data_IF_278866181543
#
_entry.id   IF_278866181543
#
_cell.length_a   1.000
_cell.length_b   1.000
_cell.length_c   1.000
_cell.angle_alpha   90.00
_cell.angle_beta   90.00
_cell.angle_gamma   90.00
#
_symmetry.space_group_name_H-M   'P 1'
#
loop_
_entity.id
_entity.type
_entity.pdbx_description
1 polymer ?
#
# COMPACT_ATOMS: atom_id res chain seq x y z
N UNK A 1 5.53 32.57 25.70
CA UNK A 1 4.77 32.27 24.89
C UNK A 1 4.22 31.15 24.92
N UNK A 2 3.05 31.44 25.36
CA UNK A 2 2.48 29.82 25.16
C UNK A 2 1.34 29.85 24.29
N UNK A 3 1.87 28.48 23.33
CA UNK A 3 1.20 27.97 21.99
C UNK A 3 -0.29 27.41 22.70
N UNK A 4 -1.22 27.48 22.06
CA UNK A 4 -2.37 26.24 22.22
C UNK A 4 -2.92 26.11 20.93
N UNK A 5 -3.15 24.30 20.80
CA UNK A 5 -3.62 23.88 19.64
C UNK A 5 -5.10 24.00 19.88
N UNK A 6 -5.79 23.86 19.16
CA UNK A 6 -7.23 24.71 18.74
C UNK A 6 -7.61 23.77 17.84
N UNK A 7 -8.85 22.86 17.96
CA UNK A 7 -9.40 22.43 16.54
C UNK A 7 -10.34 23.41 15.90
N UNK A 8 -9.57 23.28 14.77
CA UNK A 8 -10.76 23.64 13.34
C UNK A 8 -12.20 23.31 13.48
N UNK A 9 -13.32 24.22 13.61
CA UNK A 9 -14.41 23.23 13.32
C UNK A 9 -14.50 23.14 11.46
N UNK A 10 -14.16 24.08 11.28
CA UNK A 10 -14.44 23.94 9.52
C UNK A 10 -13.29 24.40 8.63
N UNK A 11 -12.63 23.90 8.05
CA UNK A 11 -11.66 24.48 6.98
C UNK A 11 -12.13 24.27 5.60
N UNK A 12 -12.71 25.32 4.72
CA UNK A 12 -12.77 25.11 3.16
C UNK A 12 -12.27 24.14 2.63
N UNK A 13 -13.00 23.80 1.41
CA UNK A 13 -12.37 22.91 0.53
C UNK A 13 -11.19 23.28 -0.28
N UNK A 14 -11.27 24.75 -0.78
CA UNK A 14 -10.16 25.00 -0.95
C UNK A 14 -8.84 25.70 -0.38
N UNK A 15 -8.80 26.23 0.75
CA UNK A 15 -7.91 26.00 1.76
C UNK A 15 -7.05 24.57 1.97
N UNK A 16 -7.73 23.75 1.89
CA UNK A 16 -7.03 22.37 1.98
C UNK A 16 -6.35 22.00 0.76
N UNK A 17 -6.86 21.91 -0.35
CA UNK A 17 -6.69 21.79 -1.68
C UNK A 17 -4.76 22.81 -1.62
N UNK A 18 -4.93 23.94 -0.79
CA UNK A 18 -3.73 24.82 -0.97
C UNK A 18 -3.11 24.33 -0.35
N UNK A 19 -3.47 24.01 0.70
CA UNK A 19 -2.34 23.52 2.02
C UNK A 19 -1.89 22.09 1.22
N UNK A 20 -2.74 21.15 0.71
CA UNK A 20 -2.17 19.73 -0.27
C UNK A 20 -1.34 20.22 -1.07
N UNK A 21 -1.36 21.07 -1.86
CA UNK A 21 -0.85 21.10 -3.00
C UNK A 21 0.73 22.30 -2.53
N UNK A 22 0.28 23.32 -1.81
CA UNK A 22 1.61 23.83 -1.04
C UNK A 22 3.07 22.91 -0.42
N UNK A 23 2.48 21.97 0.17
CA UNK A 23 2.94 20.41 0.60
C UNK A 23 3.64 19.60 -0.48
N UNK A 24 2.91 19.72 -1.30
CA UNK A 24 3.63 18.83 -2.89
C UNK A 24 4.53 19.55 -3.47
N UNK A 25 4.42 20.81 -3.12
CA UNK A 25 5.42 22.55 -4.16
C UNK A 25 6.81 22.49 -3.78
N UNK A 26 6.18 22.19 -2.06
CA UNK A 26 7.70 22.21 -0.87
C UNK A 26 8.90 21.35 -1.09
N UNK A 27 8.54 20.18 -1.09
CA UNK A 27 9.13 19.05 -1.23
C UNK A 27 9.23 18.68 -2.35
N UNK A 28 8.88 19.10 -3.87
CA UNK A 28 9.42 19.02 -5.24
C UNK A 28 10.43 19.99 -5.02
N UNK A 29 10.78 21.33 -4.57
CA UNK A 29 11.54 22.12 -4.49
C UNK A 29 12.25 21.90 -3.45
N UNK A 30 12.41 21.23 -2.46
CA UNK A 30 13.55 20.53 -1.83
C UNK A 30 14.06 19.41 -2.44
N UNK A 31 13.59 18.73 -3.10
CA UNK A 31 13.74 17.49 -4.12
C UNK A 31 14.85 18.29 -5.11
N UNK A 32 14.48 19.33 -5.78
CA UNK A 32 14.93 20.16 -7.12
C UNK A 32 16.16 21.00 -6.44
N UNK A 33 16.70 21.44 -5.01
CA UNK A 33 17.64 21.58 -4.34
C UNK A 33 18.79 20.46 -4.26
N UNK A 34 18.39 19.42 -3.89
CA UNK A 34 19.39 18.30 -4.04
C UNK A 34 19.64 17.43 -5.25
N UNK A 35 18.65 17.53 -6.21
CA UNK A 35 18.81 17.52 -7.73
C UNK A 35 19.86 18.36 -8.02
N UNK A 36 19.98 19.76 -7.46
CA UNK A 36 20.91 20.62 -8.16
C UNK A 36 22.18 20.13 -7.51
N UNK A 37 22.24 20.00 -6.33
CA UNK A 37 23.09 20.06 -5.89
C UNK A 37 24.42 18.53 -6.18
N UNK A 38 23.42 17.59 -7.20
CA UNK A 38 23.99 16.65 -7.53
C UNK A 38 24.46 16.89 -9.03
N UNK A 39 24.29 17.93 -9.47
CA UNK A 39 24.55 18.35 -10.32
C UNK A 39 23.97 17.94 -11.68
N UNK A 40 22.25 17.53 -11.54
CA UNK A 40 21.41 17.18 -12.20
C UNK A 40 20.31 18.45 -12.27
N UNK A 41 19.81 18.40 -13.28
CA UNK A 41 18.68 19.40 -14.12
C UNK A 41 17.39 18.99 -13.44
N UNK A 42 16.50 19.38 -12.32
CA UNK A 42 15.57 19.02 -11.57
C UNK A 42 14.18 19.30 -12.85
N UNK A 43 14.55 20.51 -13.82
CA UNK A 43 13.25 20.30 -14.77
C UNK A 43 13.08 19.20 -15.33
N UNK A 44 14.21 18.86 -16.20
CA UNK A 44 14.78 17.65 -16.90
C UNK A 44 14.13 16.26 -15.84
N UNK A 45 14.61 16.49 -14.75
CA UNK A 45 14.37 15.05 -14.35
C UNK A 45 12.89 15.01 -13.77
N UNK A 46 12.02 15.98 -12.98
CA UNK A 46 10.95 15.92 -13.16
C UNK A 46 9.92 15.98 -14.54
N UNK A 47 10.16 16.50 -15.37
CA UNK A 47 9.82 16.03 -16.67
C UNK A 47 9.87 14.66 -16.83
N UNK A 48 11.35 14.10 -16.69
CA UNK A 48 10.94 12.22 -16.95
C UNK A 48 10.48 11.72 -15.91
N UNK A 49 10.42 11.76 -14.86
CA UNK A 49 9.79 11.37 -13.46
C UNK A 49 7.75 11.30 -13.83
N UNK A 50 7.48 12.71 -14.23
CA UNK A 50 6.01 12.79 -14.66
C UNK A 50 5.99 12.10 -15.90
N UNK A 51 6.16 12.48 -17.06
CA UNK A 51 5.67 11.60 -18.29
C UNK A 51 6.33 10.49 -17.67
N UNK A 52 6.62 9.33 -17.02
CA UNK A 52 7.50 8.16 -17.02
C UNK A 52 7.95 7.88 -18.20
N UNK A 53 8.79 8.29 -18.63
CA UNK A 53 9.81 8.19 -20.13
C UNK A 53 8.63 8.37 -21.33
N UNK A 54 7.50 8.59 -21.36
CA UNK A 54 6.81 7.87 -22.67
C UNK A 54 6.59 9.28 -23.61
N UNK A 55 7.10 10.10 -23.22
CA UNK A 55 6.97 11.17 -24.70
C UNK A 55 8.46 10.75 -25.40
N UNK A 56 7.96 10.64 -26.78
CA UNK A 56 8.87 9.88 -28.28
C UNK A 56 9.36 8.96 -28.31
N UNK A 57 8.73 7.99 -26.71
CA UNK A 57 8.76 6.54 -26.66
C UNK A 57 8.27 5.68 -27.40
N UNK A 58 8.69 5.16 -28.62
CA UNK A 58 8.06 3.86 -29.40
C UNK A 58 7.00 3.01 -28.61
N UNK A 59 7.87 2.61 -27.60
CA UNK A 59 7.76 1.57 -26.73
C UNK A 59 6.77 2.14 -25.43
N UNK A 60 6.19 3.22 -24.93
CA UNK A 60 5.34 3.72 -23.93
C UNK A 60 3.86 2.91 -23.42
N UNK A 61 3.79 1.84 -24.43
CA UNK A 61 3.08 0.91 -24.09
C UNK A 61 3.53 0.35 -23.15
N UNK A 62 4.42 -0.57 -23.26
CA UNK A 62 5.37 -1.27 -21.97
C UNK A 62 5.26 -0.41 -20.72
N UNK A 63 5.38 1.21 -20.94
CA UNK A 63 5.39 1.63 -19.61
C UNK A 63 4.60 1.72 -18.89
N UNK A 64 3.40 1.67 -19.45
CA UNK A 64 1.77 1.93 -19.29
C UNK A 64 1.28 0.07 -18.50
N UNK A 65 1.87 -0.62 -19.41
CA UNK A 65 1.18 -2.14 -18.80
C UNK A 65 2.25 -2.14 -17.26
N UNK A 66 3.76 -1.98 -17.24
CA UNK A 66 4.43 -2.08 -15.85
C UNK A 66 3.97 -1.03 -14.81
N UNK A 67 3.60 0.31 -15.08
CA UNK A 67 2.65 0.96 -13.94
C UNK A 67 1.43 0.58 -13.21
N UNK A 68 0.69 -0.50 -14.63
CA UNK A 68 -0.61 -1.15 -13.83
C UNK A 68 0.06 -2.34 -12.99
N UNK A 69 0.89 -2.89 -13.52
CA UNK A 69 1.45 -3.83 -12.33
C UNK A 69 1.81 -3.44 -11.16
N UNK A 70 2.27 -2.16 -10.66
CA UNK A 70 2.64 -1.98 -9.47
C UNK A 70 1.24 -1.11 -9.09
N UNK A 71 0.43 -0.49 -10.09
CA UNK A 71 -0.35 0.40 -8.92
C UNK A 71 -1.47 -0.77 -8.52
N UNK A 72 -1.65 -2.02 -9.10
CA UNK A 72 -2.71 -3.07 -8.66
C UNK A 72 -2.65 -3.76 -7.20
N UNK A 73 -1.25 -3.88 -7.09
CA UNK A 73 -1.15 -4.22 -5.66
C UNK A 73 -0.84 -3.00 -4.54
N UNK A 74 -0.68 -1.99 -5.05
CA UNK A 74 -0.53 -1.00 -4.01
C UNK A 74 -1.87 -0.47 -3.65
N UNK A 75 -3.17 -0.20 -4.45
CA UNK A 75 -4.16 0.20 -4.80
C UNK A 75 -5.09 -0.57 -3.84
N UNK A 76 -5.26 -1.87 -4.11
CA UNK A 76 -6.09 -3.36 -2.92
C UNK A 76 -5.28 -3.27 -1.97
N UNK A 77 -3.91 -3.47 -1.50
CA UNK A 77 -3.18 -3.73 -0.26
C UNK A 77 -3.81 -2.00 0.64
N UNK A 78 -4.06 -0.96 -0.26
CA UNK A 78 -4.09 0.42 0.84
C UNK A 78 -5.38 0.41 1.03
N UNK A 79 -6.52 -0.30 -0.22
CA UNK A 79 -7.88 -0.53 0.68
C UNK A 79 -8.43 -1.33 1.50
N UNK A 80 -7.35 -2.71 1.53
CA UNK A 80 -7.86 -3.62 2.86
C UNK A 80 -7.00 -3.21 3.91
N UNK A 81 -5.87 -2.49 3.52
CA UNK A 81 -5.30 -1.82 5.14
C UNK A 81 -6.56 -0.61 5.66
N UNK A 82 -6.94 0.21 5.06
CA UNK A 82 -8.42 0.96 5.38
C UNK A 82 -9.23 0.28 5.84
N UNK A 83 -9.24 -0.96 6.07
CA UNK A 83 -10.94 -1.64 6.72
C UNK A 83 -9.97 -1.62 8.50
N UNK A 84 -9.09 -2.39 8.13
CA UNK A 84 -8.69 -2.29 9.32
C UNK A 84 -8.39 -1.25 10.35
N UNK A 85 -8.13 0.00 9.66
CA UNK A 85 -7.67 1.25 10.39
C UNK A 85 -9.24 2.41 10.63
N UNK A 86 -10.06 2.02 9.60
CA UNK A 86 -11.15 2.34 10.09
C UNK A 86 -11.90 2.06 11.30
N UNK A 87 -11.47 0.67 12.03
CA UNK A 87 -11.64 0.17 13.28
C UNK A 87 -10.38 0.67 14.35
N UNK A 88 -9.64 1.25 13.96
CA UNK A 88 -8.64 2.19 14.65
C UNK A 88 -7.49 0.60 15.29
N UNK A 89 -7.82 -0.76 14.31
CA UNK A 89 -6.85 -1.52 14.10
C UNK A 89 -5.88 -1.05 13.52
N UNK A 90 -4.36 -1.02 14.50
CA UNK A 90 -3.37 -0.33 13.56
C UNK A 90 -2.85 -1.63 13.01
N UNK A 91 -3.16 -2.16 11.94
CA UNK A 91 -2.73 -3.21 11.21
C UNK A 91 -0.94 -2.77 10.48
N UNK A 92 -0.05 -2.86 10.95
CA UNK A 92 1.41 -2.37 10.46
C UNK A 92 1.88 -3.35 9.38
N UNK A 93 1.32 -4.68 9.69
CA UNK A 93 2.12 -6.09 9.29
C UNK A 93 1.25 -6.55 8.17
N UNK A 94 1.30 -5.25 6.95
CA UNK A 94 0.69 -4.89 5.25
C UNK A 94 1.80 -5.92 4.67
N UNK A 95 2.94 -5.51 5.08
CA UNK A 95 4.19 -6.10 4.21
C UNK A 95 4.03 -8.00 4.50
N UNK A 96 4.51 -8.03 5.42
CA UNK A 96 4.71 -9.27 6.28
C UNK A 96 3.30 -10.41 5.47
N UNK A 97 1.84 -10.01 5.49
CA UNK A 97 0.34 -10.42 4.93
C UNK A 97 1.42 -10.25 3.80
N UNK A 98 1.48 -9.50 2.82
CA UNK A 98 1.62 -9.50 1.28
C UNK A 98 2.77 -10.68 1.49
N UNK A 99 3.96 -11.04 1.69
CA UNK A 99 5.08 -11.69 1.96
C UNK A 99 4.59 -12.98 1.84
N UNK A 100 3.63 -13.76 3.10
CA UNK A 100 3.21 -15.24 3.02
C UNK A 100 2.26 -15.27 2.00
N UNK A 101 1.14 -14.18 1.47
CA UNK A 101 0.35 -14.16 0.64
C UNK A 101 1.14 -14.73 -0.59
N UNK A 102 2.03 -14.09 -1.34
CA UNK A 102 2.82 -14.39 -2.30
C UNK A 102 3.37 -15.96 -2.10
N UNK A 103 4.11 -15.89 -1.18
CA UNK A 103 4.48 -17.51 -1.14
C UNK A 103 3.62 -18.63 -0.99
N UNK A 104 2.62 -18.17 -0.66
CA UNK A 104 1.29 -19.23 -0.64
C UNK A 104 1.12 -19.03 -2.05
N UNK A 105 0.59 -18.58 -3.03
CA UNK A 105 0.24 -18.20 -4.09
C UNK A 105 1.49 -19.19 -5.30
N UNK A 106 2.28 -18.67 -4.80
CA UNK A 106 4.23 -19.22 -5.49
C UNK A 106 3.76 -20.98 -5.58
N UNK A 107 3.74 -21.00 -3.97
CA UNK A 107 3.52 -22.84 -3.90
C UNK A 107 2.47 -23.39 -4.40
N UNK A 108 1.10 -22.86 -4.61
CA UNK A 108 0.01 -23.21 -5.45
C UNK A 108 0.88 -23.44 -7.06
N UNK A 109 1.26 -21.60 -7.17
CA UNK A 109 1.36 -22.10 -9.16
C UNK A 109 2.58 -23.36 -9.36
N UNK A 110 3.89 -23.53 -8.40
CA UNK A 110 4.48 -24.52 -9.08
C UNK A 110 3.63 -25.88 -8.49
N UNK A 111 2.98 -26.47 -7.67
CA UNK A 111 2.32 -27.79 -7.20
C UNK A 111 1.04 -27.64 -8.41
N UNK A 112 0.45 -27.26 -8.58
CA UNK A 112 -1.01 -27.06 -9.17
C UNK A 112 -0.51 -27.02 -10.66
N UNK A 113 0.27 -25.73 -11.16
CA UNK A 113 0.50 -25.24 -12.35
C UNK A 113 0.49 -26.33 -13.07
N UNK A 114 1.15 -27.11 -13.39
CA UNK A 114 1.54 -28.72 -14.11
C UNK A 114 0.90 -29.05 -14.05
N UNK A 115 -0.48 -29.15 -12.97
CA UNK A 115 -1.09 -31.09 -13.37
C UNK A 115 -2.71 -30.20 -13.64
N UNK A 116 -3.32 -28.64 -13.31
CA UNK A 116 -4.07 -28.38 -13.33
C UNK A 116 -4.26 -27.39 -14.42
N UNK A 117 -6.01 -26.66 -14.78
CA UNK A 117 -6.22 -26.06 -15.70
C UNK A 117 -5.73 -24.79 -14.82
N UNK A 118 -5.24 -23.73 -15.97
CA UNK A 118 -4.97 -22.44 -15.74
C UNK A 118 -6.10 -21.46 -14.56
N UNK A 119 -7.34 -21.86 -15.21
CA UNK A 119 -8.28 -20.92 -14.51
C UNK A 119 -8.27 -21.38 -13.09
N UNK A 120 -7.98 -22.51 -12.59
CA UNK A 120 -8.16 -23.63 -11.36
C UNK A 120 -7.48 -23.43 -10.70
N UNK A 121 -5.97 -23.14 -11.67
CA UNK A 121 -4.63 -22.34 -10.95
C UNK A 121 -4.79 -21.54 -10.16
N UNK A 122 -4.90 -20.55 -10.86
CA UNK A 122 -5.34 -19.08 -10.74
C UNK A 122 -6.10 -18.53 -9.36
N UNK A 123 -7.37 -19.55 -9.31
CA UNK A 123 -8.25 -19.19 -8.17
C UNK A 123 -7.91 -20.09 -7.24
N UNK A 124 -7.19 -20.77 -7.03
CA UNK A 124 -6.42 -21.42 -5.73
C UNK A 124 -5.36 -21.00 -5.37
N UNK A 125 -4.49 -20.30 -6.22
CA UNK A 125 -3.66 -18.95 -6.07
C UNK A 125 -4.08 -18.17 -4.92
N UNK A 126 -5.27 -17.45 -5.60
CA UNK A 126 -5.73 -16.71 -4.71
C UNK A 126 -6.28 -17.16 -3.56
N UNK A 127 -6.98 -17.82 -3.72
CA UNK A 127 -7.69 -18.53 -2.02
C UNK A 127 -6.92 -19.16 -1.46
N UNK A 128 -5.38 -19.34 -1.48
CA UNK A 128 -4.39 -20.03 -0.39
C UNK A 128 -3.91 -18.49 -0.19
N UNK A 129 -3.39 -17.26 -1.03
CA UNK A 129 -3.11 -16.47 -0.69
C UNK A 129 -3.77 -15.69 0.51
N UNK A 130 -5.63 -15.93 0.48
CA UNK A 130 -6.00 -15.10 1.06
C UNK A 130 -5.71 -15.77 2.35
N UNK A 131 -6.26 -17.29 2.58
CA UNK A 131 -6.28 -18.10 3.85
C UNK A 131 -5.17 -17.41 4.41
N UNK A 132 -3.69 -17.72 3.98
CA UNK A 132 -2.12 -17.51 4.56
C UNK A 132 -2.02 -16.37 4.92
N UNK A 133 -2.24 -15.07 4.51
CA UNK A 133 -2.16 -13.57 4.57
C UNK A 133 -3.54 -13.73 6.04
N UNK A 134 -4.71 -13.82 5.24
CA UNK A 134 -5.95 -13.74 6.49
C UNK A 134 -5.37 -14.53 7.76
N UNK A 135 -5.01 -15.29 8.14
CA UNK A 135 -4.51 -16.59 8.86
C UNK A 135 -3.71 -15.45 9.71
N UNK A 136 -2.49 -15.06 9.50
CA UNK A 136 -1.55 -14.46 9.44
C UNK A 136 -1.77 -13.04 10.55
N UNK A 137 -2.73 -12.53 9.64
CA UNK A 137 -3.52 -11.13 10.51
C UNK A 137 -4.23 -11.09 11.36
N UNK A 138 -5.13 -12.82 11.59
CA UNK A 138 -5.94 -13.18 12.37
C UNK A 138 -4.90 -13.63 13.70
N UNK A 139 -4.08 -13.94 13.54
CA UNK A 139 -3.16 -14.48 14.30
C UNK A 139 -2.83 -13.22 15.91
N UNK A 140 -2.09 -12.07 15.16
CA UNK A 140 -2.16 -11.16 15.75
C UNK A 140 -3.86 -10.58 16.31
N UNK A 141 -4.75 -10.52 15.85
CA UNK A 141 -5.88 -10.35 16.08
C UNK A 141 -6.70 -11.02 17.57
N UNK A 142 -6.21 -12.35 17.09
CA UNK A 142 -6.81 -13.21 18.39
C UNK A 142 -5.84 -12.77 19.79
N UNK A 143 -4.71 -12.24 19.33
CA UNK A 143 -3.86 -12.43 20.87
C UNK A 143 -4.07 -11.10 21.29
N UNK A 144 -4.12 -10.02 20.05
CA UNK A 144 -4.74 -8.54 20.94
C UNK A 144 -6.48 -9.00 21.55
N UNK A 145 -7.04 -9.69 21.41
CA UNK A 145 -8.25 -9.76 21.62
C UNK A 145 -8.29 -10.62 23.15
N UNK A 146 -7.61 -11.37 23.12
CA UNK A 146 -7.77 -12.50 24.41
C UNK A 146 -6.76 -11.96 25.16
N UNK A 147 -5.14 -11.23 25.18
CA UNK A 147 -4.29 -10.58 26.17
C UNK A 147 -4.09 -9.78 25.75
N UNK A 148 -4.72 -8.55 25.68
CA UNK A 148 -4.67 -7.00 25.23
C UNK A 148 -3.22 -6.69 24.64
N UNK A 149 -2.65 -7.38 23.88
CA UNK A 149 -1.09 -7.13 23.40
C UNK A 149 -1.58 -6.21 22.70
N UNK A 150 -0.01 -5.56 22.06
CA UNK A 150 0.39 -4.28 21.29
C UNK A 150 -0.14 -4.77 19.93
N UNK A 151 -1.05 -4.42 19.16
CA UNK A 151 -1.34 -5.08 17.49
C UNK A 151 0.03 -4.36 16.79
N UNK A 152 0.33 -2.85 17.27
CA UNK A 152 1.32 -2.02 16.30
C UNK A 152 2.42 -3.02 16.40
N UNK A 153 3.11 -3.08 17.46
CA UNK A 153 4.13 -3.86 18.09
C UNK A 153 4.51 -5.41 16.97
N UNK A 154 3.10 -6.37 17.31
CA UNK A 154 3.58 -7.52 17.02
C UNK A 154 3.33 -7.42 15.57
N UNK A 155 2.23 -6.76 14.83
CA UNK A 155 2.38 -6.89 13.84
C UNK A 155 3.71 -6.26 12.87
N UNK A 156 4.64 -5.41 13.24
CA UNK A 156 5.63 -5.07 12.78
C UNK A 156 6.72 -6.18 13.14
N UNK A 157 6.59 -6.61 13.93
CA UNK A 157 7.37 -7.99 14.12
C UNK A 157 7.21 -8.72 13.14
N UNK A 158 6.23 -9.29 13.37
CA UNK A 158 5.91 -10.12 11.75
C UNK A 158 6.33 -9.87 10.84
N UNK A 159 6.40 -8.86 10.18
CA UNK A 159 6.89 -8.46 8.53
C UNK A 159 8.48 -8.69 8.87
N UNK A 160 9.53 -8.85 9.94
CA UNK A 160 10.17 -8.99 10.17
C UNK A 160 10.38 -10.85 9.73
N UNK A 161 10.07 -11.44 10.56
CA UNK A 161 9.26 -12.80 10.03
C UNK A 161 9.11 -13.11 9.27
N UNK A 162 8.20 -13.03 8.28
CA UNK A 162 7.72 -13.09 6.80
C UNK A 162 9.14 -12.66 6.21
N UNK A 163 9.84 -11.69 6.25
CA UNK A 163 10.89 -11.32 5.67
C UNK A 163 11.84 -12.33 5.56
N UNK A 164 12.03 -12.84 6.39
CA UNK A 164 13.53 -13.58 6.79
C UNK A 164 13.23 -15.02 6.08
N UNK A 165 11.40 -15.25 6.54
CA UNK A 165 10.64 -16.84 5.75
C UNK A 165 11.22 -16.67 4.19
N UNK A 166 10.92 -15.57 3.66
CA UNK A 166 11.61 -15.38 1.97
C UNK A 166 12.58 -15.29 1.77
N UNK A 167 13.96 -14.35 2.59
CA UNK A 167 15.31 -14.91 2.40
C UNK A 167 15.60 -16.35 2.48
N UNK A 168 15.01 -16.82 3.87
CA UNK A 168 15.51 -18.24 3.82
C UNK A 168 14.94 -19.24 2.57
N UNK A 169 13.89 -18.98 1.72
CA UNK A 169 13.33 -19.80 0.83
C UNK A 169 14.32 -19.20 -0.31
N UNK A 170 14.87 -18.31 -0.50
CA UNK A 170 15.66 -17.69 -1.59
C UNK A 170 16.97 -18.05 -1.53
N UNK A 171 17.60 -18.48 -0.23
CA UNK A 171 19.09 -18.82 -0.01
C UNK A 171 19.30 -20.42 -0.28
N UNK A 172 18.50 -20.86 0.45
CA UNK A 172 18.33 -22.81 0.70
C UNK A 172 18.36 -23.27 -0.52
N UNK A 173 19.44 -24.05 -1.25
CA UNK A 173 19.00 -24.99 -2.13
C UNK A 173 19.26 -26.53 -1.70
N UNK A 174 18.38 -26.79 -0.67
CA UNK A 174 18.21 -27.76 -0.20
C UNK A 174 17.15 -28.76 -0.95
N UNK A 175 17.07 -29.92 -1.46
CA UNK A 175 15.77 -30.59 -1.85
C UNK A 175 14.39 -30.39 -1.86
N UNK A 176 14.12 -30.12 -0.84
CA UNK A 176 13.05 -29.68 -0.36
C UNK A 176 12.60 -27.97 -1.35
N UNK A 177 13.56 -27.46 -1.86
CA UNK A 177 13.16 -26.04 -1.69
C UNK A 177 13.02 -25.92 -3.58
N UNK A 178 11.41 -26.66 -4.20
CA UNK A 178 11.09 -26.36 -5.48
C UNK A 178 10.93 -25.12 -5.56
N UNK A 179 11.64 -23.74 -5.00
CA UNK A 179 10.83 -22.75 -5.26
C UNK A 179 12.19 -22.02 -5.93
N UNK A 180 13.10 -22.92 -6.07
CA UNK A 180 14.74 -22.54 -7.00
C UNK A 180 14.61 -23.07 -8.11
N UNK A 181 15.09 -22.51 -9.13
CA UNK A 181 15.56 -23.34 -10.34
C UNK A 181 16.70 -24.42 -10.32
N UNK A 182 16.34 -25.40 -10.43
CA UNK A 182 17.59 -26.15 -10.02
C UNK A 182 19.03 -26.36 -11.17
N UNK A 183 18.53 -25.87 -12.13
CA UNK A 183 19.51 -26.07 -13.06
C UNK A 183 20.66 -24.68 -13.08
N UNK A 184 20.41 -23.74 -11.65
CA UNK A 184 20.93 -22.63 -11.92
C UNK A 184 22.36 -22.70 -10.62
N UNK A 185 23.06 -22.11 -11.19
CA UNK A 185 24.36 -22.10 -10.30
C UNK A 185 24.01 -21.63 -9.23
N UNK A 186 23.60 -20.73 -9.06
CA UNK A 186 22.74 -19.83 -8.36
C UNK A 186 21.30 -19.56 -7.78
N UNK A 187 21.67 -19.34 -6.17
CA UNK A 187 19.80 -19.78 -6.15
C UNK A 187 19.41 -18.28 -6.83
N UNK A 188 18.34 -18.86 -7.73
CA UNK A 188 17.35 -17.97 -8.28
C UNK A 188 15.94 -18.35 -8.28
N UNK A 189 15.25 -17.81 -8.16
CA UNK A 189 13.90 -18.06 -7.88
C UNK A 189 13.24 -18.72 -9.49
N UNK A 190 12.57 -19.97 -9.43
CA UNK A 190 12.41 -20.21 -10.72
C UNK A 190 10.65 -19.80 -11.49
N UNK A 191 11.16 -19.33 -12.45
CA UNK A 191 9.48 -19.08 -13.23
C UNK A 191 8.73 -20.07 -13.23
N UNK A 192 7.39 -19.43 -12.62
CA UNK A 192 6.13 -20.45 -13.09
C UNK A 192 5.49 -20.83 -14.56
N UNK A 193 5.26 -21.51 -14.05
CA UNK A 193 4.53 -22.28 -15.91
C UNK A 193 3.73 -21.14 -16.64
N UNK A 194 3.91 -20.62 -18.03
CA UNK A 194 3.32 -19.97 -19.00
C UNK A 194 1.81 -20.15 -18.25
N UNK A 195 1.73 -21.63 -18.25
CA UNK A 195 0.34 -21.72 -18.25
C UNK A 195 -0.57 -20.44 -16.88
N UNK A 196 0.26 -20.41 -16.26
CA UNK A 196 0.13 -19.69 -14.50
C UNK A 196 -0.27 -18.05 -14.24
N UNK A 197 0.18 -17.52 -15.84
CA UNK A 197 0.23 -15.98 -16.00
C UNK A 197 -1.88 -15.50 -15.92
N UNK A 198 -1.78 -14.35 -15.01
CA UNK A 198 -3.42 -13.91 -15.76
C UNK A 198 -3.59 -13.50 -16.62
N UNK A 199 -4.30 -13.66 -17.19
CA UNK A 199 -4.87 -13.34 -18.69
C UNK A 199 -4.73 -11.59 -18.91
N UNK A 200 -4.65 -11.55 -20.11
CA UNK A 200 -4.41 -9.86 -20.79
C UNK A 200 -5.28 -9.79 -21.64
N UNK A 201 -6.32 -8.79 -21.72
CA UNK A 201 -6.91 -8.44 -22.50
C UNK A 201 -6.69 -7.37 -23.53
N UNK A 202 -6.21 -7.73 -25.12
CA UNK A 202 -5.62 -7.11 -25.66
C UNK A 202 -6.61 -5.71 -26.10
N UNK A 203 -6.20 -4.85 -26.31
CA UNK A 203 -6.92 -3.25 -26.44
C UNK A 203 -6.13 -2.50 -27.96
N UNK A 204 -6.41 -1.38 -27.54
CA UNK A 204 -5.58 -0.67 -29.21
C UNK A 204 -4.26 -1.11 -29.44
N UNK A 205 -4.06 -1.13 -30.39
CA UNK A 205 -2.63 -1.32 -30.60
C UNK A 205 -1.42 -2.77 -30.02
N UNK A 206 -0.82 -2.10 -29.32
CA UNK A 206 0.77 -3.32 -28.72
C UNK A 206 -0.15 -3.23 -27.08
N UNK A 207 -0.87 -2.48 -26.89
CA UNK A 207 -0.98 -2.30 -25.06
C UNK A 207 -2.00 -3.58 -24.83
N UNK A 208 -2.31 -4.15 -23.72
CA UNK A 208 -3.05 -5.56 -23.26
C UNK A 208 -2.98 -5.10 -21.81
N UNK A 209 -4.51 -4.84 -21.22
CA UNK A 209 -4.65 -4.41 -19.89
C UNK A 209 -4.81 -5.87 -19.46
N UNK A 210 -4.05 -6.32 -17.88
CA UNK A 210 -3.93 -7.40 -17.16
C UNK A 210 -5.83 -7.27 -16.61
N UNK A 211 -5.90 -8.46 -16.04
CA UNK A 211 -6.99 -8.41 -15.77
C UNK A 211 -7.58 -8.56 -14.21
N UNK A 212 -6.36 -8.87 -13.48
CA UNK A 212 -5.98 -8.10 -12.27
C UNK A 212 -6.29 -6.38 -11.93
N UNK A 213 -6.54 -5.69 -13.29
CA UNK A 213 -6.57 -3.92 -12.94
C UNK A 213 -8.05 -4.16 -12.63
N UNK A 214 -8.64 -4.67 -13.74
CA UNK A 214 -10.19 -4.80 -13.49
C UNK A 214 -10.64 -5.69 -11.94
N UNK A 215 -10.05 -6.49 -12.18
CA UNK A 215 -10.37 -7.46 -10.39
C UNK A 215 -10.20 -6.68 -9.37
N UNK A 216 -9.40 -5.74 -9.56
CA UNK A 216 -9.25 -5.13 -8.36
C UNK A 216 -10.18 -3.57 -8.13
N UNK A 217 -10.19 -3.00 -9.38
CA UNK A 217 -11.73 -1.92 -9.44
C UNK A 217 -12.57 -2.89 -9.08
N UNK A 218 -13.17 -3.89 -9.25
CA UNK A 218 -14.22 -4.71 -8.91
C UNK A 218 -14.13 -4.86 -7.19
N UNK A 219 -13.48 -5.63 -6.58
CA UNK A 219 -12.48 -5.50 -5.22
C UNK A 219 -13.08 -4.32 -4.56
N UNK A 220 -12.61 -2.85 -5.68
CA UNK A 220 -12.34 -1.53 -4.61
C UNK A 220 -13.78 -1.18 -4.37
N UNK A 221 -14.67 -1.47 -5.35
CA UNK A 221 -16.21 -0.95 -5.12
C UNK A 221 -16.96 -2.20 -4.24
N UNK A 222 -16.76 -3.05 -4.77
CA UNK A 222 -16.82 -4.10 -3.47
C UNK A 222 -16.84 -3.41 -1.67
N UNK A 223 -15.80 -3.15 -1.67
CA UNK A 223 -14.89 -3.25 -0.27
C UNK A 223 -15.66 -1.36 0.07
N UNK A 224 -16.00 -0.51 -0.70
CA UNK A 224 -16.75 0.46 -0.49
C UNK A 224 -18.35 0.11 -0.28
N UNK A 225 -19.25 -0.44 -1.08
CA UNK A 225 -20.04 -1.20 -1.40
C UNK A 225 -20.46 -1.83 0.87
N UNK A 226 -19.09 -2.76 1.30
CA UNK A 226 -19.41 -3.33 2.23
C UNK A 226 -19.14 -1.99 3.49
N UNK A 227 -17.86 -1.67 3.27
CA UNK A 227 -18.05 -0.44 4.45
C UNK A 227 -19.87 0.84 4.04
N UNK A 228 -20.20 0.82 3.36
CA UNK A 228 -21.15 1.82 3.35
C UNK A 228 -22.64 1.45 3.42
N UNK A 229 -22.80 0.60 2.52
CA UNK A 229 -23.95 0.13 3.36
C UNK A 229 -24.37 -1.24 3.50
N UNK A 230 -23.52 -1.96 3.90
CA UNK A 230 -23.63 -3.51 5.12
C UNK A 230 -23.78 -2.75 6.67
N UNK A 231 -24.72 -3.65 7.59
CA UNK A 231 -24.14 -3.73 8.82
C UNK A 231 -23.27 -4.01 9.27
N UNK A 232 -22.18 -4.28 8.58
CA UNK A 232 -20.87 -5.08 9.34
C UNK A 232 -20.00 -3.65 9.02
N UNK A 233 -20.03 -3.01 7.90
CA UNK A 233 -19.68 -1.55 7.74
C UNK A 233 -19.92 -1.01 8.85
N UNK A 234 -20.94 -0.33 9.27
CA UNK A 234 -21.58 0.38 10.37
C UNK A 234 -20.93 0.04 11.13
N UNK A 235 -21.08 -1.35 12.07
CA UNK A 235 -20.51 -2.06 13.17
C UNK A 235 -18.64 -1.45 12.95
N UNK A 236 -17.70 -1.36 12.07
CA UNK A 236 -16.61 -1.25 12.05
C UNK A 236 -16.36 -0.14 12.26
N UNK A 237 -17.39 1.02 11.75
CA UNK A 237 -17.44 2.27 11.94
C UNK A 237 -17.50 2.99 13.84
N UNK A 238 -19.10 2.25 14.21
CA UNK A 238 -19.14 2.41 15.66
C UNK A 238 -17.84 1.72 16.78
N UNK A 239 -17.11 0.91 16.42
CA UNK A 239 -16.16 0.23 16.96
C UNK A 239 -15.20 1.07 16.45
N UNK A 240 -14.62 1.74 15.84
CA UNK A 240 -13.79 2.96 15.54
C UNK A 240 -13.92 3.71 16.15
N UNK A 241 -14.94 4.61 16.56
CA UNK A 241 -15.59 5.70 17.42
C UNK A 241 -15.24 5.37 18.85
N UNK A 242 -15.82 4.16 19.38
CA UNK A 242 -15.92 3.89 20.57
C UNK A 242 -16.05 2.54 20.81
N UNK A 243 -15.38 1.71 20.88
CA UNK A 243 -15.40 0.38 21.48
C UNK A 243 -15.95 0.15 22.52
N UNK A 244 -16.46 1.39 23.77
CA UNK A 244 -17.22 0.74 25.23
C UNK A 244 -18.63 0.88 24.68
N UNK A 245 -18.81 2.23 23.73
CA UNK A 245 -20.20 2.15 23.00
C UNK A 245 -21.02 1.26 22.13
N UNK A 246 -19.82 0.54 21.35
CA UNK A 246 -20.34 -0.72 20.65
C UNK A 246 -20.73 -1.84 21.13
N UNK A 247 -20.09 -1.66 22.51
CA UNK A 247 -20.19 -2.76 24.04
C UNK A 247 -21.92 -2.62 24.60
N UNK A 248 -22.03 -1.44 24.80
CA UNK A 248 -22.78 -1.27 25.25
C UNK A 248 -24.47 -1.38 24.24
N UNK A 249 -24.12 -1.03 22.85
CA UNK A 249 -24.98 -1.56 22.16
C UNK A 249 -25.10 -2.60 22.12
N UNK A 250 -24.74 -3.63 22.04
CA UNK A 250 -24.98 -5.36 22.38
C UNK A 250 -23.72 -5.74 21.32
N UNK A 251 -23.15 -5.10 20.62
CA UNK A 251 -21.99 -5.82 19.55
C UNK A 251 -21.37 -6.00 20.17
N UNK A 252 -21.10 -7.59 19.56
CA UNK A 252 -19.52 -8.46 19.78
C UNK A 252 -18.30 -7.93 19.32
N UNK A 253 -18.09 -6.40 19.88
CA UNK A 253 -16.62 -6.53 19.29
C UNK A 253 -15.61 -7.02 19.09
N UNK A 254 -15.26 -7.86 19.85
CA UNK A 254 -14.12 -9.05 19.83
C UNK A 254 -14.16 -10.15 18.32
N UNK A 255 -15.16 -10.47 17.98
CA UNK A 255 -15.87 -10.94 16.88
C UNK A 255 -15.48 -10.10 15.46
N UNK A 256 -16.44 -8.79 15.81
CA UNK A 256 -15.64 -7.83 14.89
C UNK A 256 -14.53 -7.19 14.28
N UNK A 257 -13.65 -7.21 15.49
CA UNK A 257 -11.99 -7.17 15.43
C UNK A 257 -11.78 -8.32 14.88
N UNK A 258 -11.77 -9.59 14.60
CA UNK A 258 -11.26 -10.74 14.59
C UNK A 258 -11.97 -10.97 12.82
N UNK A 259 -13.03 -10.82 12.34
CA UNK A 259 -13.82 -10.86 11.12
C UNK A 259 -12.76 -9.48 10.59
N UNK A 260 -12.75 -8.62 10.82
CA UNK A 260 -12.21 -7.66 9.82
C UNK A 260 -11.25 -7.46 9.99
N UNK A 261 -10.09 -8.02 11.12
CA UNK A 261 -8.61 -7.99 10.73
C UNK A 261 -8.49 -9.19 9.95
N UNK A 262 -9.11 -10.61 9.66
CA UNK A 262 -8.85 -11.51 8.61
C UNK A 262 -9.29 -10.69 7.36
N UNK A 263 -10.58 -10.43 7.11
CA UNK A 263 -10.96 -9.73 5.95
C UNK A 263 -9.75 -8.53 5.38
N UNK A 264 -9.03 -8.06 5.91
CA UNK A 264 -8.32 -6.75 5.28
C UNK A 264 -6.68 -7.38 5.07
N UNK A 265 -6.26 -8.94 6.19
CA UNK A 265 -5.39 -9.51 5.52
C UNK A 265 -5.53 -10.27 4.55
N UNK A 266 -6.49 -11.06 4.70
CA UNK A 266 -7.16 -11.61 3.07
C UNK A 266 -7.29 -10.83 1.62
N UNK A 267 -7.36 -9.91 1.93
CA UNK A 267 -7.14 -8.90 0.97
C UNK A 267 -5.79 -8.52 0.24
N UNK A 268 -4.89 -8.45 1.04
CA UNK A 268 -3.29 -7.85 1.24
C UNK A 268 -2.91 -9.36 0.66
N UNK A 269 -3.22 -10.57 0.81
CA UNK A 269 -3.04 -12.10 0.36
C UNK A 269 -3.60 -11.77 -1.38
N UNK A 270 -4.59 -11.52 -1.58
CA UNK A 270 -5.20 -11.30 -2.90
C UNK A 270 -4.16 -10.23 -4.11
N UNK A 271 -4.23 -8.99 -3.17
CA UNK A 271 -3.25 -8.33 -3.98
C UNK A 271 -1.55 -8.90 -3.92
N UNK A 272 -0.87 -9.62 -3.13
CA UNK A 272 0.02 -10.40 -3.17
C UNK A 272 0.06 -11.51 -4.46
N UNK A 273 -1.21 -12.27 -4.64
CA UNK A 273 -1.55 -13.77 -5.39
C UNK A 273 -1.77 -12.88 -7.01
N UNK A 274 -2.29 -11.59 -6.89
CA UNK A 274 -2.15 -10.56 -7.84
C UNK A 274 -0.71 -10.08 -8.79
N UNK A 275 0.31 -9.66 -7.81
CA UNK A 275 1.38 -9.01 -8.12
C UNK A 275 2.35 -10.64 -8.91
N UNK A 276 2.05 -11.87 -7.96
CA UNK A 276 3.26 -12.62 -8.42
C UNK A 276 2.64 -13.49 -9.25
N UNK A 277 1.25 -13.80 -9.66
CA UNK A 277 1.06 -14.20 -11.05
C UNK A 277 1.07 -13.73 -12.09
N UNK A 278 1.27 -12.09 -12.31
CA UNK A 278 1.31 -11.27 -12.81
C UNK A 278 2.64 -11.46 -13.24
N UNK A 279 3.67 -11.10 -12.25
CA UNK A 279 5.37 -11.15 -12.69
C UNK A 279 5.91 -12.41 -13.16
N UNK A 280 4.95 -13.64 -12.68
CA UNK A 280 5.18 -15.35 -13.48
C UNK A 280 6.74 -15.87 -12.32
N UNK A 281 6.87 -14.80 -11.53
CA UNK A 281 8.56 -15.38 -10.44
C UNK A 281 8.10 -15.02 -9.02
N UNK A 282 8.39 -15.65 -8.37
CA UNK A 282 8.84 -15.27 -6.78
C UNK A 282 9.94 -14.40 -6.72
N UNK A 283 10.23 -13.35 -5.87
CA UNK A 283 11.20 -12.38 -5.76
C UNK A 283 11.37 -11.90 -4.58
N UNK A 284 12.77 -11.39 -3.97
CA UNK A 284 12.79 -11.00 -2.62
C UNK A 284 12.09 -9.60 -2.04
N UNK A 285 12.55 -9.21 -3.45
CA UNK A 285 11.57 -7.85 -4.20
C UNK A 285 10.31 -7.55 -4.32
N UNK A 286 9.55 -8.84 -3.93
CA UNK A 286 8.26 -9.18 -4.64
C UNK A 286 7.08 -7.81 -4.00
N UNK A 287 7.01 -7.47 -2.74
CA UNK A 287 6.69 -6.64 -2.38
C UNK A 287 6.85 -5.34 -2.77
N UNK A 288 8.08 -4.78 -3.37
CA UNK A 288 8.19 -3.33 -3.79
C UNK A 288 7.74 -2.28 -2.90
N UNK A 289 7.75 -2.45 -1.13
CA UNK A 289 7.41 -1.80 -0.05
C UNK A 289 5.99 -1.24 0.01
N UNK A 290 5.02 -2.23 -1.11
CA UNK A 290 3.49 -2.33 -1.08
C UNK A 290 3.12 -2.26 0.48
N UNK A 291 3.44 -2.55 1.14
CA UNK A 291 2.44 -2.75 2.64
C UNK A 291 2.76 -1.38 3.32
N UNK A 292 4.11 -1.16 3.32
CA UNK A 292 4.20 0.69 3.55
C UNK A 292 4.20 1.44 2.91
N UNK A 293 3.91 1.41 1.35
CA UNK A 293 3.28 2.31 0.84
C UNK A 293 1.46 2.66 0.93
N UNK A 294 1.41 1.45 1.25
CA UNK A 294 -0.42 1.66 1.64
C UNK A 294 -0.76 2.00 3.01
N UNK A 295 -0.04 1.89 3.55
CA UNK A 295 -0.20 2.09 4.95
C UNK A 295 -0.51 3.97 4.84
N UNK A 296 0.50 4.88 3.98
CA UNK A 296 0.82 6.05 3.55
C UNK A 296 -0.43 6.21 2.82
N UNK A 297 -0.78 5.69 2.03
CA UNK A 297 -1.63 5.69 0.52
C UNK A 297 -3.03 6.02 1.28
N UNK A 298 -3.44 5.04 2.19
CA UNK A 298 -4.39 4.81 3.28
C UNK A 298 -4.70 6.29 4.10
N UNK A 299 -3.78 6.47 4.95
CA UNK A 299 -3.88 7.71 5.84
C UNK A 299 -4.27 8.77 4.67
N UNK A 300 -3.32 9.26 3.90
CA UNK A 300 -3.50 10.30 2.81
C UNK A 300 -4.72 10.48 2.43
N UNK A 301 -5.55 9.40 1.80
CA UNK A 301 -6.50 8.77 1.62
C UNK A 301 -7.87 9.15 2.65
N UNK A 302 -7.40 9.56 3.49
CA UNK A 302 -8.50 9.86 4.64
C UNK A 302 -9.29 7.99 5.16
N UNK A 303 -9.02 6.98 4.81
CA UNK A 303 -9.55 5.63 4.85
C UNK A 303 -10.90 6.12 4.03
N UNK A 304 -10.74 6.69 2.60
CA UNK A 304 -11.83 6.50 1.52
C UNK A 304 -11.38 6.05 0.30
N UNK A 305 -12.45 4.61 0.20
CA UNK A 305 -11.79 3.66 -1.07
C UNK A 305 -11.60 4.57 -2.52
N UNK A 306 -12.67 5.74 -2.65
CA UNK A 306 -12.46 5.94 -4.39
C UNK A 306 -10.92 6.77 -3.94
N UNK A 307 -10.90 8.23 -3.26
CA UNK A 307 -9.18 8.17 -3.28
C UNK A 307 -8.03 7.75 -2.90
N UNK A 308 -8.38 6.57 -2.54
CA UNK A 308 -7.07 5.69 -2.57
C UNK A 308 -7.03 4.97 -3.65
N UNK A 309 -7.68 5.31 -4.99
CA UNK A 309 -7.10 4.68 -6.44
C UNK A 309 -6.43 5.96 -6.80
N UNK A 310 -6.71 6.71 -6.52
CA UNK A 310 -6.74 8.45 -7.00
C UNK A 310 -4.88 8.72 -6.48
N UNK A 311 -4.31 8.49 -4.96
CA UNK A 311 -4.04 8.71 -4.32
C UNK A 311 -2.41 7.66 -4.55
N UNK A 312 -3.39 6.48 -4.59
CA UNK A 312 -2.23 5.19 -5.19
C UNK A 312 -1.54 5.34 -6.91
N UNK A 313 -2.85 6.03 -7.77
CA UNK A 313 -1.98 6.48 -9.35
C UNK A 313 -0.69 7.39 -9.06
N UNK A 314 -1.40 8.04 -7.88
CA UNK A 314 -0.16 9.32 -8.20
C UNK A 314 0.77 8.90 -7.79
N UNK A 315 1.36 8.28 -6.35
CA UNK A 315 2.10 7.45 -5.72
C UNK A 315 2.92 6.87 -6.89
N UNK A 316 2.17 5.71 -7.37
CA UNK A 316 2.52 5.25 -8.39
C UNK A 316 3.88 5.57 -9.68
N UNK A 317 2.62 6.66 -9.90
CA UNK A 317 3.95 7.63 -11.05
C UNK A 317 4.93 8.22 -10.73
N UNK A 318 4.78 8.50 -9.73
CA UNK A 318 6.05 9.44 -8.72
C UNK A 318 6.94 7.71 -8.10
N UNK A 319 6.91 6.70 -7.99
CA UNK A 319 7.64 5.69 -7.67
C UNK A 319 8.42 4.93 -9.42
N UNK A 320 7.35 4.74 -9.72
CA UNK A 320 7.58 4.11 -10.87
C UNK A 320 8.40 5.01 -12.35
N UNK A 321 7.74 6.52 -12.38
CA UNK A 321 8.46 7.60 -13.14
C UNK A 321 9.66 8.00 -12.64
N UNK A 322 10.02 7.72 -10.97
CA UNK A 322 11.31 8.14 -10.74
C UNK A 322 12.34 7.18 -10.72
N UNK A 323 12.05 5.71 -11.28
CA UNK A 323 13.05 4.85 -11.54
C UNK A 323 13.11 4.56 -12.65
N UNK A 324 12.35 5.20 -13.59
CA UNK A 324 12.57 5.93 -15.25
C UNK A 324 13.70 7.08 -15.51
N UNK A 325 13.19 8.03 -14.23
CA UNK A 325 14.19 8.91 -14.17
C UNK A 325 15.78 8.45 -13.85
N UNK A 326 16.04 7.72 -13.07
CA UNK A 326 16.84 7.32 -12.97
C UNK A 326 17.66 6.31 -13.61
N UNK A 327 17.16 5.70 -13.88
CA UNK A 327 17.83 4.93 -15.58
C UNK A 327 18.05 5.94 -16.66
N UNK A 328 17.87 7.22 -16.77
CA UNK A 328 18.68 7.92 -17.23
C UNK A 328 19.48 9.24 -16.62
N UNK A 329 19.64 9.33 -15.53
CA UNK A 329 20.37 10.01 -14.74
C UNK A 329 21.16 9.16 -13.78
N UNK A 330 22.40 9.11 -14.62
CA UNK A 330 23.05 8.06 -13.76
C UNK A 330 23.47 8.64 -12.03
N UNK A 331 23.64 10.12 -12.14
CA UNK A 331 23.93 10.75 -10.61
C UNK A 331 23.28 11.03 -9.72
N UNK A 332 21.60 9.81 -9.88
CA UNK A 332 20.26 9.89 -9.17
C UNK A 332 20.46 8.06 -8.88
N UNK A 333 20.30 7.52 -8.06
CA UNK A 333 19.90 6.25 -7.85
C UNK A 333 18.32 6.30 -7.94
N UNK A 334 17.63 5.37 -7.74
CA UNK A 334 16.37 4.97 -7.53
C UNK A 334 15.61 5.56 -6.07
N UNK A 335 16.90 4.84 -5.21
CA UNK A 335 16.43 5.34 -3.57
C UNK A 335 15.92 6.86 -3.86
N UNK A 336 16.21 8.00 -4.50
CA UNK A 336 15.73 9.43 -4.61
C UNK A 336 14.42 9.38 -4.51
N UNK A 337 14.13 8.44 -5.45
CA UNK A 337 12.32 8.22 -5.53
C UNK A 337 11.29 7.76 -4.50
N UNK A 338 12.52 7.11 -3.54
CA UNK A 338 11.81 6.56 -1.98
C UNK A 338 11.63 7.83 -1.23
N UNK A 339 13.02 8.75 -1.16
CA UNK A 339 13.02 9.84 -0.29
C UNK A 339 11.92 10.94 -0.55
N UNK A 340 11.79 11.09 -1.93
CA UNK A 340 11.32 12.01 -2.31
C UNK A 340 9.80 12.03 -2.00
N UNK A 341 9.27 10.65 -1.74
CA UNK A 341 8.22 10.26 -1.61
C UNK A 341 8.07 10.38 0.07
N UNK A 342 9.10 9.87 0.48
CA UNK A 342 8.58 10.69 2.23
C UNK A 342 8.63 11.68 2.53
N UNK A 343 9.27 12.47 1.91
CA UNK A 343 9.60 14.39 2.43
C UNK A 343 8.07 14.64 1.50
N UNK A 344 7.32 14.25 0.49
CA UNK A 344 6.20 14.74 0.23
C UNK A 344 4.75 13.98 0.84
N UNK A 345 5.10 12.93 1.95
CA UNK A 345 4.20 11.98 2.46
C UNK A 345 4.28 13.15 4.10
N UNK A 346 5.60 13.40 4.39
CA UNK A 346 5.93 14.19 5.42
C UNK A 346 4.97 15.34 5.56
N UNK A 347 5.12 16.37 4.60
CA UNK A 347 4.66 17.47 4.43
C UNK A 347 3.06 17.53 4.18
N UNK A 348 2.78 16.21 3.45
CA UNK A 348 1.18 16.24 3.69
C UNK A 348 0.67 15.90 4.58
N UNK A 349 1.40 15.07 5.48
CA UNK A 349 0.91 14.57 7.17
C UNK A 349 1.23 15.84 7.45
N UNK A 350 2.09 17.17 7.45
CA UNK A 350 2.28 18.37 8.25
C UNK A 350 1.07 19.53 7.84
N UNK A 351 0.53 19.21 6.46
CA UNK A 351 -0.62 19.92 5.69
C UNK A 351 -2.22 19.43 6.39
N UNK A 352 -1.66 17.97 6.42
CA UNK A 352 -3.06 17.42 7.19
C UNK A 352 -3.57 17.89 8.33
N UNK A 353 -2.58 18.06 9.16
CA UNK A 353 -2.30 18.57 10.56
C UNK A 353 -3.05 19.99 10.85
N UNK A 354 -2.29 21.06 9.86
CA UNK A 354 -2.74 22.36 9.92
C UNK A 354 -4.57 22.56 9.40
N UNK A 355 -5.03 21.68 8.50
CA UNK A 355 -6.22 21.66 8.03
C UNK A 355 -7.18 21.33 9.23
N UNK A 356 -6.71 20.81 10.11
CA UNK A 356 -7.36 20.11 11.23
C UNK A 356 -7.39 20.98 12.87
N UNK A 357 -5.81 21.46 12.85
CA UNK A 357 -5.53 22.17 14.11
C UNK A 357 -5.16 23.89 13.44
N UNK A 358 -5.81 24.42 14.38
CA UNK A 358 -5.07 26.16 14.46
C UNK A 358 -3.92 26.22 15.74
N UNK A 359 -2.73 26.65 15.20
CA UNK A 359 -1.83 26.99 16.26
C UNK A 359 -2.25 28.69 16.78
N UNK A 360 -2.54 28.64 18.19
CA UNK A 360 -3.03 30.03 18.46
C UNK A 360 -1.49 30.24 19.78
N UNK A 361 -1.46 31.51 19.20
CA UNK A 361 -0.65 32.35 20.05
C UNK A 361 -1.30 33.16 21.00
N UNK A 362 -0.73 32.71 22.36
CA UNK A 362 -1.77 33.71 23.48
C UNK A 362 -0.63 34.91 23.42
N UNK A 363 -0.93 36.28 22.94
CA UNK A 363 -0.36 37.74 23.51
C UNK A 363 -0.29 37.65 24.71
N UNK A 364 0.60 37.51 25.23
CA UNK A 364 1.03 38.45 26.67
C UNK A 364 -0.33 39.44 26.50
N UNK A 365 -1.67 39.46 27.29
CA UNK A 365 -2.41 40.75 27.81
C UNK A 365 -1.68 41.61 28.36
N UNK A 366 -1.80 42.94 27.74
CA UNK A 366 -1.36 44.53 27.97
C UNK A 366 -1.89 44.56 29.51
N UNK A 367 -1.50 44.81 30.36
CA UNK A 367 -1.73 45.09 32.11
C UNK A 367 -3.27 45.89 31.49
N UNK A 368 -4.28 45.81 31.80
CA UNK A 368 -5.44 47.28 32.09
C UNK A 368 -5.46 47.32 33.38
N UNK A 369 -4.92 48.26 33.34
CA UNK A 369 -4.96 48.69 34.48
C UNK A 369 -6.60 49.43 34.88
N UNK A 370 -7.08 48.63 35.44
CA UNK A 370 -8.69 49.03 35.53
C UNK A 370 -9.20 49.77 37.39
N UNK A 371 -8.36 51.08 37.44
CA UNK A 371 -9.10 51.87 38.79
C UNK A 371 -10.78 51.88 38.57
N UNK A 372 -11.77 51.25 39.20
CA UNK A 372 -12.76 51.82 39.68
C UNK A 372 -13.59 50.73 40.38
#
# INVERSE_FOLDING_TARGET
MNFHIVKRENCPLWKKCCFYLGAVAIALLLGAALLSALGVDPVAYYTRMFTMGTIGNKIAYKVWINYLKDFVPLALTSVALSLAFKMRFWNIGGEGQFILGAIAAAFVAFKAGPVMPAAVTLLLMCAAAMVVAGLYGLFVAALKVKFGTNETLMTLMLNYIALYILIFISEDKGEWNFFLDPESLRPVFASFAEIVAFPSIPMAGKFSLNICVILTALVGVLVYIYLKFTKQGYEIAVVGDSAGTARYAGMKVNAIVLRTVFLSAALIGLAAAFKAGTAGILSTSITNDVGWTGIIVAWLSQLNTAVIFVVSALICVLHYGSTVAAATFSQVDSSFANMLQGVILFLVLAADFYTRFRVVMDKKGGNGNGNG
#
